data_IF_490380876118
#
_entry.id   IF_490380876118
#
_cell.length_a   1.000
_cell.length_b   1.000
_cell.length_c   1.000
_cell.angle_alpha   90.00
_cell.angle_beta   90.00
_cell.angle_gamma   90.00
#
_symmetry.space_group_name_H-M   'P 1'
#
loop_
_entity.id
_entity.type
_entity.pdbx_description
1 polymer ?
#
# COMPACT_ATOMS: atom_id res chain seq x y z
N UNK A 1 71.23 13.16 -48.57
CA UNK A 1 70.23 14.38 -49.14
C UNK A 1 68.63 13.28 -49.32
N UNK A 2 68.01 13.99 -49.79
CA UNK A 2 66.68 13.56 -49.56
C UNK A 2 65.80 12.21 -48.70
N UNK A 3 64.80 12.51 -48.75
CA UNK A 3 63.49 13.46 -48.19
C UNK A 3 62.46 13.08 -47.62
N UNK A 4 61.48 13.72 -46.71
CA UNK A 4 60.92 13.97 -45.86
C UNK A 4 59.94 13.01 -46.56
N UNK A 5 58.70 11.98 -45.60
CA UNK A 5 57.40 11.76 -45.89
C UNK A 5 57.17 11.66 -44.20
N UNK A 6 56.11 12.80 -43.87
CA UNK A 6 54.98 12.37 -42.23
C UNK A 6 53.84 11.75 -43.17
N UNK A 7 53.18 10.94 -42.54
CA UNK A 7 51.86 9.98 -42.33
C UNK A 7 51.29 9.58 -41.52
N UNK A 8 50.19 10.05 -40.96
CA UNK A 8 49.07 10.71 -40.00
C UNK A 8 48.50 9.65 -39.71
N UNK A 9 48.16 9.18 -38.65
CA UNK A 9 46.46 8.77 -37.96
C UNK A 9 46.40 7.43 -38.31
N UNK A 10 45.86 6.74 -37.65
CA UNK A 10 44.96 5.04 -37.35
C UNK A 10 44.54 4.63 -36.26
N UNK A 11 43.84 5.62 -35.43
CA UNK A 11 43.22 4.95 -33.75
C UNK A 11 42.00 4.80 -33.97
N UNK A 12 42.04 3.04 -34.42
CA UNK A 12 40.75 2.59 -34.18
C UNK A 12 40.41 2.50 -32.92
N UNK A 13 38.94 3.37 -32.32
CA UNK A 13 38.51 2.71 -31.28
C UNK A 13 37.45 1.93 -31.53
N UNK A 14 37.70 0.63 -31.56
CA UNK A 14 36.51 0.05 -31.21
C UNK A 14 35.22 0.31 -30.44
N UNK A 15 34.30 1.34 -30.15
CA UNK A 15 33.39 1.41 -29.16
C UNK A 15 32.10 0.59 -30.07
N UNK A 16 32.46 -0.92 -29.86
CA UNK A 16 31.33 -1.63 -29.32
C UNK A 16 30.19 -1.41 -28.04
N UNK A 17 29.39 -0.30 -28.70
CA UNK A 17 28.32 -0.25 -28.41
C UNK A 17 27.81 -1.40 -27.70
N UNK A 18 27.98 -1.96 -25.83
CA UNK A 18 27.04 -3.10 -25.66
C UNK A 18 25.58 -2.36 -25.34
N UNK A 19 25.33 -2.95 -26.42
CA UNK A 19 22.89 -2.43 -25.87
C UNK A 19 23.32 -3.46 -24.50
N UNK A 20 23.52 -3.00 -23.80
CA UNK A 20 22.44 -3.73 -22.54
C UNK A 20 20.85 -3.82 -22.37
N UNK A 21 20.28 -4.67 -22.16
CA UNK A 21 18.64 -4.04 -22.37
C UNK A 21 18.78 -3.77 -21.13
N UNK A 22 18.37 -2.59 -21.06
CA UNK A 22 17.44 -1.77 -20.12
C UNK A 22 16.58 -2.76 -19.70
N UNK A 23 16.22 -3.69 -18.14
CA UNK A 23 15.67 -4.40 -17.81
C UNK A 23 14.47 -3.83 -17.76
N UNK A 24 13.04 -4.55 -18.47
CA UNK A 24 11.74 -3.84 -19.09
C UNK A 24 10.87 -3.76 -17.71
N UNK A 25 10.10 -2.94 -17.68
CA UNK A 25 9.77 -1.96 -16.55
C UNK A 25 8.96 -2.88 -15.56
N UNK A 26 9.57 -3.08 -14.23
CA UNK A 26 8.63 -3.80 -13.31
C UNK A 26 7.73 -2.17 -12.72
N UNK A 27 6.31 -2.52 -12.34
CA UNK A 27 5.04 -1.52 -12.19
C UNK A 27 6.14 -0.49 -11.62
N UNK A 28 5.07 0.49 -12.62
CA UNK A 28 6.03 1.81 -11.69
C UNK A 28 6.01 2.33 -10.51
N UNK A 29 7.20 2.14 -9.63
CA UNK A 29 7.18 2.71 -8.38
C UNK A 29 6.97 4.09 -8.25
N UNK A 30 6.28 4.11 -7.10
CA UNK A 30 6.24 5.69 -6.82
C UNK A 30 7.93 6.11 -5.84
N UNK A 31 7.95 7.58 -6.58
CA UNK A 31 9.37 8.01 -5.76
C UNK A 31 9.54 8.01 -4.11
N UNK A 32 7.99 8.47 -3.25
CA UNK A 32 8.27 8.63 -2.10
C UNK A 32 7.38 7.06 -1.33
N UNK A 33 8.00 6.86 -0.33
CA UNK A 33 7.10 5.87 0.41
C UNK A 33 5.93 6.51 0.80
N UNK A 34 5.21 5.39 1.49
CA UNK A 34 3.73 5.95 1.75
C UNK A 34 3.78 5.73 3.48
N UNK A 35 3.64 7.03 4.08
CA UNK A 35 3.75 7.11 5.75
C UNK A 35 2.25 6.15 6.10
N UNK A 36 2.21 5.31 7.02
CA UNK A 36 0.62 4.93 7.47
C UNK A 36 0.98 5.58 8.55
N UNK A 37 -0.01 6.01 9.36
CA UNK A 37 -0.37 6.14 10.88
C UNK A 37 -1.60 5.28 11.54
N UNK A 38 -1.22 4.83 12.42
CA UNK A 38 -2.36 4.12 13.11
C UNK A 38 -2.47 4.40 14.64
N UNK A 39 -4.08 4.55 14.88
CA UNK A 39 -3.98 5.36 16.47
C UNK A 39 -5.22 5.03 16.91
N UNK A 40 -5.39 3.98 18.04
CA UNK A 40 -5.96 3.28 18.86
C UNK A 40 -6.65 4.59 19.99
N UNK A 41 -7.97 5.04 19.73
CA UNK A 41 -8.20 6.20 20.08
C UNK A 41 -9.50 5.42 21.37
N UNK A 42 -9.80 4.13 21.11
CA UNK A 42 -10.85 3.38 21.65
C UNK A 42 -10.03 3.22 23.28
N UNK A 43 -10.79 2.41 24.37
CA UNK A 43 -10.68 2.13 25.70
C UNK A 43 -10.18 0.50 25.69
N UNK A 44 -9.75 -0.21 24.53
CA UNK A 44 -9.52 -1.52 24.43
C UNK A 44 -8.59 -1.32 23.37
N UNK A 45 -7.52 -2.56 23.58
CA UNK A 45 -6.48 -3.02 22.78
C UNK A 45 -7.07 -3.71 21.11
N UNK A 46 -6.18 -3.29 20.30
CA UNK A 46 -6.76 -3.47 18.98
C UNK A 46 -5.25 -3.77 18.18
N UNK A 47 -5.63 -4.82 17.09
CA UNK A 47 -4.31 -5.07 16.26
C UNK A 47 -4.67 -4.25 14.65
N UNK A 48 -3.96 -3.51 14.26
CA UNK A 48 -4.45 -3.10 12.94
C UNK A 48 -3.38 -4.18 11.95
N UNK A 49 -4.32 -4.68 10.91
CA UNK A 49 -3.25 -5.03 9.86
C UNK A 49 -3.12 -3.97 8.61
N UNK A 50 -1.97 -3.95 8.03
CA UNK A 50 -1.88 -2.95 7.06
C UNK A 50 -1.72 -3.94 5.78
N UNK A 51 -2.42 -3.70 4.71
CA UNK A 51 -2.21 -4.70 3.59
C UNK A 51 -1.72 -3.60 2.29
N UNK A 52 -1.32 -4.03 1.33
CA UNK A 52 -1.42 -3.32 -0.13
C UNK A 52 -2.08 -4.32 -0.50
N UNK A 53 -2.85 -3.74 -1.53
CA UNK A 53 -3.02 -4.47 -2.54
C UNK A 53 -3.17 -4.17 -4.05
N UNK A 54 -3.93 -4.74 -5.35
CA UNK A 54 -3.87 -4.18 -6.41
C UNK A 54 -5.24 -2.82 -6.44
N UNK A 55 -5.03 -1.75 -7.14
CA UNK A 55 -6.42 -1.16 -7.13
C UNK A 55 -7.48 -2.05 -8.25
N UNK A 56 -8.72 -1.90 -7.65
CA UNK A 56 -9.53 -2.75 -8.42
C UNK A 56 -9.84 -4.02 -7.73
N UNK A 57 -8.64 -4.31 -7.34
CA UNK A 57 -8.99 -5.92 -6.42
C UNK A 57 -9.93 -6.08 -5.27
N UNK A 58 -10.64 -7.31 -5.26
CA UNK A 58 -11.55 -7.67 -4.69
C UNK A 58 -11.22 -7.66 -3.19
N UNK A 59 -11.82 -7.22 -2.50
CA UNK A 59 -11.92 -7.76 -0.97
C UNK A 59 -13.54 -7.94 -0.91
N UNK A 60 -13.17 -9.28 0.06
CA UNK A 60 -14.72 -9.85 0.45
C UNK A 60 -15.15 -10.09 1.56
N UNK A 61 -16.35 -9.61 2.22
CA UNK A 61 -16.64 -9.34 3.72
C UNK A 61 -17.33 -9.99 4.15
N UNK A 62 -17.14 -11.21 4.74
CA UNK A 62 -17.27 -12.31 5.56
C UNK A 62 -18.80 -11.13 6.86
N UNK A 63 -20.05 -11.75 6.51
CA UNK A 63 -21.36 -11.61 7.71
C UNK A 63 -21.11 -12.32 8.59
N UNK A 64 -22.10 -12.10 9.39
CA UNK A 64 -22.54 -13.17 10.23
C UNK A 64 -23.94 -14.04 9.75
N UNK A 65 -24.38 -13.73 8.88
CA UNK A 65 -25.13 -14.72 8.34
C UNK A 65 -24.29 -16.01 7.72
N UNK A 66 -22.96 -15.64 7.39
CA UNK A 66 -21.93 -16.49 6.43
C UNK A 66 -21.34 -16.23 5.29
N UNK A 67 -22.61 -14.92 4.81
CA UNK A 67 -22.80 -14.69 3.32
C UNK A 67 -21.10 -13.32 3.02
N UNK A 68 -21.00 -13.23 1.96
CA UNK A 68 -19.77 -12.42 1.81
C UNK A 68 -20.44 -11.08 0.90
N UNK A 69 -19.87 -10.32 1.19
CA UNK A 69 -20.06 -8.95 0.21
C UNK A 69 -18.62 -8.77 -0.76
N UNK A 70 -18.70 -8.34 -1.99
CA UNK A 70 -17.64 -8.38 -2.55
C UNK A 70 -17.54 -6.39 -2.08
N UNK A 71 -16.50 -5.55 -1.71
CA UNK A 71 -16.05 -4.69 -2.42
C UNK A 71 -14.82 -4.79 -3.39
N UNK A 72 -14.56 -3.30 -4.26
CA UNK A 72 -13.68 -3.02 -4.95
C UNK A 72 -12.86 -1.70 -4.22
N UNK A 73 -11.64 -1.90 -4.11
CA UNK A 73 -10.76 -1.09 -3.79
C UNK A 73 -10.26 0.19 -4.63
N UNK A 74 -11.47 1.39 -4.96
CA UNK A 74 -11.34 2.31 -5.76
C UNK A 74 -10.42 3.27 -5.34
N UNK A 75 -9.81 4.46 -6.57
CA UNK A 75 -9.72 6.07 -6.01
C UNK A 75 -10.03 6.39 -4.71
N UNK A 76 -9.54 7.00 -4.42
CA UNK A 76 -9.89 7.68 -2.76
C UNK A 76 -9.51 7.30 -1.73
N UNK A 77 -10.99 7.11 -0.89
CA UNK A 77 -10.85 6.68 0.56
C UNK A 77 -12.02 5.87 0.66
N UNK A 78 -11.89 5.21 1.50
CA UNK A 78 -13.26 4.68 1.45
C UNK A 78 -13.16 4.06 3.15
N UNK A 79 -13.80 4.21 3.71
CA UNK A 79 -14.12 3.08 5.26
C UNK A 79 -15.65 2.37 4.74
N UNK A 80 -15.47 1.32 5.62
CA UNK A 80 -16.45 0.46 6.20
C UNK A 80 -16.45 -0.59 7.12
N UNK A 81 -17.75 0.00 8.29
CA UNK A 81 -17.24 -0.61 9.47
C UNK A 81 -18.00 -1.57 9.93
N UNK A 82 -17.95 -2.96 10.06
CA UNK A 82 -19.38 -3.31 11.03
C UNK A 82 -20.74 -2.85 11.48
N UNK A 83 -20.18 -1.46 12.06
CA UNK A 83 -21.05 -0.70 12.56
C UNK A 83 -21.91 -1.22 14.16
N UNK A 84 -22.21 -0.99 14.70
CA UNK A 84 -22.92 -1.21 16.28
C UNK A 84 -23.22 -2.90 16.14
N UNK A 85 -23.96 -3.22 15.19
CA UNK A 85 -24.34 -4.80 15.24
C UNK A 85 -23.04 -5.68 14.85
N UNK A 86 -22.05 -5.44 14.47
CA UNK A 86 -20.78 -6.13 14.56
C UNK A 86 -21.04 -7.01 13.53
N UNK A 87 -22.09 -6.48 12.35
CA UNK A 87 -22.40 -7.63 10.94
C UNK A 87 -21.18 -8.40 10.28
N UNK A 88 -20.05 -7.70 10.25
CA UNK A 88 -19.14 -7.93 9.67
C UNK A 88 -18.01 -9.08 10.22
N UNK A 89 -17.46 -10.45 10.32
CA UNK A 89 -16.85 -11.37 10.85
C UNK A 89 -15.63 -11.51 10.07
N UNK A 90 -15.03 -11.33 9.19
CA UNK A 90 -13.95 -11.49 8.66
C UNK A 90 -13.54 -10.77 7.59
N UNK A 91 -12.49 -11.19 7.20
CA UNK A 91 -12.31 -10.17 5.90
C UNK A 91 -11.35 -10.97 5.32
N UNK A 92 -11.56 -11.58 3.36
CA UNK A 92 -10.31 -12.10 2.61
C UNK A 92 -10.24 -10.88 1.29
N UNK A 93 -8.91 -11.36 1.33
CA UNK A 93 -8.27 -10.35 0.14
C UNK A 93 -7.90 -11.44 -1.20
N UNK A 94 -8.34 -11.00 -1.84
CA UNK A 94 -7.63 -11.36 -3.52
C UNK A 94 -6.14 -11.34 -3.55
N UNK A 95 -5.55 -11.97 -4.90
CA UNK A 95 -4.32 -12.99 -4.81
C UNK A 95 -3.02 -11.67 -4.58
N UNK A 96 -3.26 -10.46 -5.11
CA UNK A 96 -2.72 -9.44 -5.38
C UNK A 96 -2.20 -8.65 -3.67
N UNK A 97 -2.66 -9.37 -3.31
CA UNK A 97 -2.89 -9.13 -1.48
C UNK A 97 -1.81 -9.51 -0.88
N UNK A 98 -0.85 -8.52 0.04
CA UNK A 98 0.74 -8.21 0.45
C UNK A 98 0.73 -7.89 1.97
N UNK A 99 0.30 -8.31 3.15
CA UNK A 99 0.42 -7.87 4.04
C UNK A 99 2.15 -7.20 4.17
N UNK A 100 1.70 -5.95 4.62
CA UNK A 100 2.72 -5.30 5.16
C UNK A 100 3.48 -4.78 6.10
N UNK A 101 2.11 -5.13 7.37
CA UNK A 101 2.55 -5.73 8.77
C UNK A 101 1.31 -5.49 9.50
N UNK A 102 1.92 -5.97 11.00
CA UNK A 102 0.43 -6.33 12.02
C UNK A 102 1.36 -5.57 12.96
N UNK A 103 0.23 -4.92 13.59
CA UNK A 103 0.50 -3.51 14.61
C UNK A 103 -0.25 -4.08 15.72
N UNK A 104 -0.36 -3.87 17.42
CA UNK A 104 -0.94 -4.23 18.66
C UNK A 104 -1.03 -2.74 19.01
N UNK A 105 -1.97 -2.34 19.26
CA UNK A 105 -1.62 -0.83 20.20
C UNK A 105 -2.72 -1.03 21.47
N UNK A 106 -2.05 -0.99 22.31
CA UNK A 106 -2.98 -0.42 23.61
C UNK A 106 -4.10 0.52 23.22
N UNK A 107 -4.85 0.97 24.38
CA UNK A 107 -5.87 2.21 24.32
C UNK A 107 -4.93 3.74 24.34
N UNK A 108 -5.49 4.72 23.34
CA UNK A 108 -4.37 5.84 23.49
C UNK A 108 -2.79 5.57 22.88
N UNK A 109 -2.84 4.08 21.99
CA UNK A 109 -1.65 4.64 21.17
C UNK A 109 -1.36 4.30 19.90
N UNK A 110 -0.27 5.32 19.62
CA UNK A 110 -0.29 5.82 18.18
C UNK A 110 1.02 5.01 17.54
N UNK A 111 1.04 4.40 16.18
CA UNK A 111 2.22 3.73 15.63
C UNK A 111 2.52 4.50 14.42
N UNK A 112 3.29 4.65 13.73
CA UNK A 112 3.95 4.80 12.60
C UNK A 112 4.59 3.96 11.58
N UNK A 113 4.28 3.55 10.60
CA UNK A 113 4.92 2.57 9.66
C UNK A 113 4.82 3.39 7.50
N UNK A 114 6.07 2.96 7.72
CA UNK A 114 6.06 3.07 5.68
C UNK A 114 6.28 1.90 5.27
N UNK A 115 5.54 2.44 4.03
CA UNK A 115 5.60 1.18 2.73
C UNK A 115 6.42 1.87 1.73
N UNK A 116 7.78 0.73 1.44
CA UNK A 116 8.44 1.36 0.51
C UNK A 116 8.22 0.73 -0.70
N UNK A 117 8.58 0.87 -2.13
CA UNK A 117 8.18 0.47 -2.84
C UNK A 117 6.86 0.61 -3.56
N UNK A 118 5.60 1.05 -2.98
CA UNK A 118 4.30 1.81 -3.64
C UNK A 118 4.41 1.79 -5.05
N UNK A 119 3.13 1.40 -5.87
CA UNK A 119 3.02 1.81 -6.91
C UNK A 119 1.69 2.70 -7.01
N UNK A 120 1.58 3.66 -8.16
CA UNK A 120 -0.22 4.13 -8.35
C UNK A 120 -0.92 3.04 -8.64
N UNK A 121 -0.81 2.01 -9.03
CA UNK A 121 -1.61 0.64 -9.45
C UNK A 121 -2.04 0.03 -7.66
N UNK A 122 -1.39 0.25 -6.76
CA UNK A 122 -1.78 -0.40 -5.73
C UNK A 122 -2.70 0.67 -4.63
N UNK A 123 -3.23 -0.39 -3.90
CA UNK A 123 -3.90 0.79 -2.65
C UNK A 123 -3.54 -0.05 -1.23
N UNK A 124 -3.56 0.78 0.16
CA UNK A 124 -3.80 0.48 1.13
C UNK A 124 -4.85 0.24 1.51
N UNK A 125 -4.76 -1.04 2.20
CA UNK A 125 -6.08 -1.09 3.73
C UNK A 125 -5.58 -1.40 4.53
N UNK A 126 -6.23 -0.96 5.62
CA UNK A 126 -6.14 -1.43 6.99
C UNK A 126 -7.02 -1.71 7.69
N UNK A 127 -6.98 -3.00 8.41
CA UNK A 127 -7.94 -4.11 9.12
C UNK A 127 -7.70 -3.48 10.91
N UNK A 128 -8.46 -3.25 11.58
CA UNK A 128 -8.41 -2.92 12.97
C UNK A 128 -9.28 -4.25 13.33
N UNK A 129 -8.73 -5.24 14.22
CA UNK A 129 -9.39 -6.03 14.78
C UNK A 129 -9.02 -5.88 16.48
N UNK A 130 -10.26 -5.83 17.23
CA UNK A 130 -10.24 -6.20 19.32
C UNK A 130 -9.10 -7.36 19.21
N UNK A 131 -9.01 -7.28 20.62
CA UNK A 131 -8.31 -8.45 20.27
C UNK A 131 -8.09 -9.83 21.07
N UNK A 132 -9.83 -9.82 20.98
CA UNK A 132 -10.70 -11.20 20.93
C UNK A 132 -10.69 -11.56 19.70
N UNK A 133 -10.17 -11.15 18.64
CA UNK A 133 -10.08 -11.14 17.19
C UNK A 133 -11.66 -11.01 16.25
N UNK A 134 -12.33 -10.22 17.35
CA UNK A 134 -13.70 -9.52 16.22
C UNK A 134 -13.09 -8.43 15.24
N UNK A 135 -13.42 -8.43 14.06
CA UNK A 135 -13.19 -7.83 13.16
C UNK A 135 -14.16 -6.17 12.89
N UNK A 136 -13.39 -5.46 13.03
CA UNK A 136 -14.02 -4.00 13.24
C UNK A 136 -14.33 -3.35 11.87
N UNK A 137 -13.65 -3.51 10.42
CA UNK A 137 -13.68 -3.09 9.44
C UNK A 137 -12.79 -2.90 8.67
N UNK A 138 -12.71 -2.13 7.77
CA UNK A 138 -11.65 -1.71 7.08
C UNK A 138 -11.64 -0.40 6.82
N UNK A 139 -10.26 0.14 6.07
CA UNK A 139 -9.83 1.78 5.72
C UNK A 139 -9.66 1.16 4.19
N UNK A 140 -9.78 2.05 3.01
CA UNK A 140 -8.99 1.39 1.89
C UNK A 140 -8.60 2.72 1.42
N UNK A 141 -7.90 3.23 1.12
CA UNK A 141 -6.95 4.57 0.41
C UNK A 141 -5.76 4.46 -0.70
N UNK A 142 -6.46 4.87 -2.01
CA UNK A 142 -5.46 4.90 -3.11
C UNK A 142 -5.46 6.24 -3.88
N UNK A 143 -4.54 6.55 -4.81
CA UNK A 143 -4.87 7.55 -5.59
C UNK A 143 -4.40 7.36 -6.84
N UNK A 144 -4.86 8.06 -7.68
CA UNK A 144 -4.53 7.84 -9.17
C UNK A 144 -3.29 8.27 -9.87
N UNK A 145 -2.68 9.46 -8.73
CA UNK A 145 -1.29 9.70 -8.58
C UNK A 145 -0.84 8.94 -7.60
N UNK A 146 0.66 9.96 -6.41
CA UNK A 146 1.31 9.34 -5.46
C UNK A 146 0.43 9.01 -4.13
N UNK A 147 0.52 8.41 -3.96
CA UNK A 147 -0.18 8.28 -2.69
C UNK A 147 0.78 8.36 -1.42
N UNK A 148 0.61 9.49 -0.90
CA UNK A 148 2.21 9.17 0.36
C UNK A 148 1.82 9.35 1.58
N UNK A 149 0.33 9.81 2.02
CA UNK A 149 0.14 9.84 3.85
C UNK A 149 -1.28 8.98 3.42
N UNK A 150 -1.08 7.89 4.73
CA UNK A 150 -2.83 7.42 5.21
C UNK A 150 -3.13 7.60 6.69
N UNK A 151 -3.80 7.91 6.82
CA UNK A 151 -3.69 7.86 8.61
C UNK A 151 -5.16 7.17 9.04
N UNK A 152 -5.45 5.89 10.26
CA UNK A 152 -6.70 5.45 10.18
C UNK A 152 -6.36 5.98 11.74
N UNK A 153 -7.97 6.16 12.51
CA UNK A 153 -8.04 6.77 13.97
C UNK A 153 -9.11 5.69 14.71
N UNK A 154 -8.93 4.76 14.99
CA UNK A 154 -9.67 3.84 15.60
C UNK A 154 -10.58 4.60 16.59
N UNK A 155 -12.13 4.88 16.45
CA UNK A 155 -12.75 5.83 17.68
C UNK A 155 -14.06 4.66 18.07
N UNK A 156 -14.63 5.07 18.95
CA UNK A 156 -15.97 3.98 19.73
C UNK A 156 -16.90 4.32 18.78
N UNK A 157 -17.11 5.21 17.69
CA UNK A 157 -18.38 4.72 16.82
C UNK A 157 -17.81 4.63 15.06
N UNK A 158 -16.75 4.10 14.91
CA UNK A 158 -16.15 3.98 13.65
C UNK A 158 -14.77 3.99 13.81
N UNK A 159 -14.25 4.61 12.40
CA UNK A 159 -12.61 4.47 11.72
C UNK A 159 -12.80 6.10 11.19
N UNK A 160 -11.84 7.14 12.00
CA UNK A 160 -11.74 7.97 11.35
C UNK A 160 -10.43 8.09 10.17
N UNK A 161 -10.79 8.53 9.02
CA UNK A 161 -9.54 8.27 8.05
C UNK A 161 -8.57 9.31 7.43
N UNK A 162 -7.90 9.51 6.84
CA UNK A 162 -7.25 10.83 6.05
C UNK A 162 -6.32 10.31 5.12
N UNK A 163 -6.11 11.00 4.33
CA UNK A 163 -5.30 10.63 2.74
C UNK A 163 -4.55 11.61 2.28
N UNK A 164 -3.50 11.56 1.75
CA UNK A 164 -3.02 12.69 0.75
C UNK A 164 -2.42 12.21 -0.46
N UNK A 165 -2.41 12.48 -1.42
CA UNK A 165 -2.19 11.87 -2.88
C UNK A 165 -1.17 13.12 -3.30
N UNK A 166 -0.25 13.31 -4.25
CA UNK A 166 0.62 14.05 -4.96
C UNK A 166 1.29 13.90 -6.21
#
# INVERSE_FOLDING_TARGET
>A
MRSRWVLTLGLVVLAGCLVTPTPVDGPATQDQPVTVILNNSVNTTHTFEVWVVDVESPVAVQRDDGKFGNYSVDAGIASRSSGEYHTYTGIEFGESARRHGRYTLAPGEETRTSIEAFSPANAVVIVPYRSDGTFEGFVSSSCDDELTYVAVTLRSYGTDSAYICR
#
